data_IF_471268034366
#
_entry.id   IF_471268034366
#
_cell.length_a   1.000
_cell.length_b   1.000
_cell.length_c   1.000
_cell.angle_alpha   90.00
_cell.angle_beta   90.00
_cell.angle_gamma   90.00
#
_symmetry.space_group_name_H-M   'P 1'
#
loop_
_entity.id
_entity.type
_entity.pdbx_description
1 polymer ?
#
# COMPACT_ATOMS: atom_id res chain seq x y z
N UNK A 1 -21.64 -27.51 17.97
CA UNK A 1 -20.48 -27.27 19.53
C UNK A 1 -19.21 -26.63 18.78
N UNK A 2 -18.79 -27.17 17.73
CA UNK A 2 -16.97 -27.13 17.23
C UNK A 2 -17.69 -25.01 16.17
N UNK A 3 -18.77 -24.85 15.79
CA UNK A 3 -19.13 -23.74 15.56
C UNK A 3 -19.15 -22.54 16.22
N UNK A 4 -19.55 -23.30 17.37
CA UNK A 4 -19.78 -22.55 18.33
C UNK A 4 -19.00 -22.05 19.41
N UNK A 5 -18.26 -22.81 19.36
CA UNK A 5 -16.71 -22.34 20.07
C UNK A 5 -15.64 -21.27 19.19
N UNK A 6 -15.74 -21.93 17.60
CA UNK A 6 -15.44 -20.48 16.80
C UNK A 6 -15.40 -19.12 17.42
N UNK A 7 -17.23 -18.73 17.04
CA UNK A 7 -17.35 -17.55 16.99
C UNK A 7 -17.45 -17.25 19.24
N UNK A 8 -16.52 -17.42 19.86
CA UNK A 8 -16.95 -17.34 21.03
C UNK A 8 -18.30 -17.52 22.21
N UNK A 9 -18.98 -18.21 21.67
CA UNK A 9 -20.25 -18.79 22.04
C UNK A 9 -19.66 -20.08 23.00
N UNK A 10 -19.73 -20.00 24.42
CA UNK A 10 -19.10 -21.10 25.56
C UNK A 10 -20.62 -22.58 25.44
N UNK A 11 -21.93 -22.35 25.60
CA UNK A 11 -23.08 -22.93 25.28
C UNK A 11 -24.01 -22.29 24.16
N UNK A 12 -24.56 -23.10 23.41
CA UNK A 12 -26.13 -23.22 22.86
C UNK A 12 -26.77 -21.91 23.74
N UNK A 13 -26.95 -22.02 25.20
CA UNK A 13 -27.90 -21.22 26.18
C UNK A 13 -27.51 -20.31 25.76
N UNK A 14 -25.90 -19.50 25.54
CA UNK A 14 -25.30 -18.30 25.86
C UNK A 14 -25.81 -17.77 24.31
N UNK A 15 -25.71 -18.29 23.48
CA UNK A 15 -26.24 -17.99 21.69
C UNK A 15 -27.33 -17.70 21.87
N UNK A 16 -28.63 -18.24 22.42
CA UNK A 16 -29.71 -17.67 22.27
C UNK A 16 -30.24 -16.78 23.15
N UNK A 17 -29.39 -16.46 24.55
CA UNK A 17 -29.45 -15.44 25.08
C UNK A 17 -28.63 -13.90 24.65
N UNK A 18 -27.52 -14.18 23.75
CA UNK A 18 -27.21 -13.56 23.10
C UNK A 18 -27.81 -12.94 21.69
N UNK A 19 -28.78 -13.67 21.41
CA UNK A 19 -29.81 -13.67 20.22
C UNK A 19 -30.96 -12.67 20.63
N UNK A 20 -31.00 -13.32 22.19
CA UNK A 20 -32.66 -12.96 22.70
C UNK A 20 -32.01 -11.03 23.04
N UNK A 21 -31.11 -10.68 23.67
CA UNK A 21 -30.56 -9.56 23.70
C UNK A 21 -30.74 -8.96 22.43
N UNK A 22 -30.07 -9.29 21.30
CA UNK A 22 -29.77 -8.64 20.16
C UNK A 22 -31.26 -7.93 19.49
N UNK A 23 -32.31 -9.26 19.48
CA UNK A 23 -33.71 -9.48 18.99
C UNK A 23 -34.26 -7.66 20.35
N UNK A 24 -33.63 -8.15 20.94
CA UNK A 24 -34.19 -7.04 21.94
C UNK A 24 -34.15 -5.69 21.76
N UNK A 25 -32.73 -5.71 21.83
CA UNK A 25 -31.70 -4.50 20.66
C UNK A 25 -32.50 -3.75 19.60
N UNK A 26 -32.23 -4.68 19.09
CA UNK A 26 -32.92 -4.38 17.37
C UNK A 26 -34.45 -4.19 17.24
N UNK A 27 -35.11 -4.60 18.17
CA UNK A 27 -36.46 -4.12 18.69
C UNK A 27 -37.00 -2.84 18.95
N UNK A 28 -35.68 -2.33 20.13
CA UNK A 28 -35.88 -0.57 20.99
C UNK A 28 -35.17 -0.16 19.60
N UNK A 29 -34.39 -0.06 18.42
CA UNK A 29 -33.75 -0.04 17.69
C UNK A 29 -35.07 0.63 16.08
N UNK A 30 -35.73 -0.50 16.16
CA UNK A 30 -36.50 -0.42 14.91
C UNK A 30 -38.09 0.70 15.93
N UNK A 31 -37.90 0.44 17.04
CA UNK A 31 -38.98 0.83 18.30
C UNK A 31 -38.33 2.77 17.97
N UNK A 32 -37.12 3.38 17.72
CA UNK A 32 -37.05 4.30 17.72
C UNK A 32 -36.76 5.19 16.23
N UNK A 33 -36.47 3.95 15.37
CA UNK A 33 -36.66 4.26 14.18
C UNK A 33 -37.69 4.42 13.24
N UNK A 34 -38.75 3.56 13.76
CA UNK A 34 -39.95 3.29 12.93
C UNK A 34 -40.65 4.08 14.53
N UNK A 35 -40.52 5.46 14.42
CA UNK A 35 -41.30 6.17 15.56
C UNK A 35 -42.41 6.05 15.60
N UNK A 36 -43.19 5.71 16.71
CA UNK A 36 -44.37 4.91 17.23
C UNK A 36 -45.41 4.99 16.11
N UNK A 37 -45.49 3.90 15.15
CA UNK A 37 -46.52 4.00 14.37
C UNK A 37 -47.44 2.91 14.87
N UNK A 38 -47.78 3.31 15.89
CA UNK A 38 -48.71 2.73 16.48
C UNK A 38 -49.79 3.55 16.57
N UNK A 39 -50.79 2.91 15.62
CA UNK A 39 -52.08 3.96 15.40
C UNK A 39 -52.54 4.85 15.63
N UNK A 40 -52.07 5.76 14.09
CA UNK A 40 -52.51 6.62 13.58
C UNK A 40 -54.17 6.73 12.94
N UNK A 41 -54.62 5.83 14.11
CA UNK A 41 -56.36 6.17 13.85
C UNK A 41 -56.56 7.03 15.58
N UNK A 42 -57.22 7.66 15.79
CA UNK A 42 -57.43 8.62 17.03
C UNK A 42 -56.18 8.68 18.22
N UNK A 43 -55.09 8.92 17.93
CA UNK A 43 -54.24 9.56 19.27
C UNK A 43 -54.85 11.17 19.49
N UNK A 44 -55.52 11.39 20.36
CA UNK A 44 -56.03 13.22 20.91
C UNK A 44 -54.65 13.30 21.09
N UNK A 45 -54.91 14.73 20.71
CA UNK A 45 -52.99 15.61 21.62
C UNK A 45 -53.86 15.37 23.20
N UNK A 46 -52.22 14.91 23.69
CA UNK A 46 -52.42 14.64 25.26
C UNK A 46 -52.16 16.18 26.10
N UNK A 47 -54.11 16.22 26.55
CA UNK A 47 -54.30 17.56 27.13
C UNK A 47 -53.55 17.64 28.77
N UNK A 48 -53.41 18.37 29.19
CA UNK A 48 -52.61 18.35 30.67
C UNK A 48 -53.75 19.42 31.48
N UNK A 49 -54.52 18.46 31.76
CA UNK A 49 -54.75 20.30 32.51
C UNK A 49 -54.76 20.97 34.11
N UNK A 50 -54.21 19.64 34.49
CA UNK A 50 -53.48 20.41 36.37
C UNK A 50 -52.31 20.77 35.89
N UNK A 51 -51.36 21.30 34.83
CA UNK A 51 -50.82 21.80 34.90
C UNK A 51 -51.15 24.01 34.80
N UNK A 52 -51.98 24.17 34.79
CA UNK A 52 -52.66 25.80 34.53
C UNK A 52 -53.33 26.22 35.86
N UNK A 53 -53.59 24.69 36.90
CA UNK A 53 -54.03 25.45 38.22
C UNK A 53 -52.90 25.67 39.14
N UNK A 54 -53.38 27.31 39.68
CA UNK A 54 -52.62 27.88 40.65
C UNK A 54 -52.15 26.16 41.70
N UNK A 55 -50.99 26.55 42.47
CA UNK A 55 -50.45 25.79 43.11
C UNK A 55 -51.07 25.61 44.93
N UNK A 56 -51.91 26.95 45.01
CA UNK A 56 -52.55 26.84 46.57
C UNK A 56 -53.52 26.51 46.20
N UNK A 57 -54.26 25.86 45.14
CA UNK A 57 -55.57 25.23 45.20
C UNK A 57 -55.62 23.21 44.60
N UNK A 58 -54.47 23.09 45.43
CA UNK A 58 -54.18 21.77 45.34
C UNK A 58 -54.03 21.09 46.37
N UNK A 59 -54.21 19.70 46.60
CA UNK A 59 -53.51 18.51 46.99
C UNK A 59 -52.16 17.91 47.23
N UNK A 60 -51.51 17.56 48.36
CA UNK A 60 -50.40 16.54 48.06
C UNK A 60 -50.10 16.15 47.11
N UNK A 61 -50.82 14.98 46.51
CA UNK A 61 -51.11 14.35 45.57
C UNK A 61 -51.62 14.68 44.13
N UNK A 62 -51.96 15.70 44.02
CA UNK A 62 -51.96 16.65 42.69
C UNK A 62 -50.88 17.44 42.41
N UNK A 63 -50.33 17.51 43.46
CA UNK A 63 -48.77 18.64 43.00
C UNK A 63 -47.95 17.49 42.75
N UNK A 64 -47.75 15.91 43.11
CA UNK A 64 -47.29 14.96 42.64
C UNK A 64 -47.46 14.43 40.74
N UNK A 65 -49.11 14.41 40.55
CA UNK A 65 -49.28 14.25 39.43
C UNK A 65 -49.16 15.56 38.62
N UNK A 66 -49.00 16.41 38.80
CA UNK A 66 -48.67 18.04 38.27
C UNK A 66 -47.25 17.83 37.51
N UNK A 67 -46.59 17.89 38.57
CA UNK A 67 -44.81 16.98 38.38
C UNK A 67 -44.76 15.89 37.17
N UNK A 68 -45.42 14.99 37.18
CA UNK A 68 -45.70 13.80 36.19
C UNK A 68 -46.40 14.38 35.04
N UNK A 69 -47.53 15.30 35.26
CA UNK A 69 -47.80 15.66 33.75
C UNK A 69 -46.84 17.08 33.09
N UNK A 70 -46.16 17.34 33.96
CA UNK A 70 -45.21 18.40 33.82
C UNK A 70 -44.07 17.89 32.61
N UNK A 71 -43.45 16.79 33.26
CA UNK A 71 -42.21 15.99 32.88
C UNK A 71 -43.00 15.25 31.11
N UNK A 72 -44.11 14.42 31.69
CA UNK A 72 -44.81 14.10 30.03
C UNK A 72 -45.16 15.29 29.21
N UNK A 73 -45.09 16.33 29.30
CA UNK A 73 -45.35 17.65 28.22
C UNK A 73 -44.05 17.61 27.95
N UNK A 74 -42.99 17.87 29.05
CA UNK A 74 -41.96 18.27 28.70
C UNK A 74 -41.39 17.23 27.48
N UNK A 75 -41.28 16.26 28.28
CA UNK A 75 -40.95 15.25 26.49
C UNK A 75 -41.64 14.85 25.56
N UNK A 76 -43.06 15.08 25.66
CA UNK A 76 -43.60 15.51 24.29
C UNK A 76 -43.21 16.64 23.70
N UNK A 77 -43.08 17.86 23.92
CA UNK A 77 -42.65 18.89 23.59
C UNK A 77 -41.46 18.72 23.10
N UNK A 78 -40.22 17.90 23.40
CA UNK A 78 -38.96 17.54 23.31
C UNK A 78 -39.63 16.63 21.47
N UNK A 79 -39.80 15.85 21.47
CA UNK A 79 -40.12 14.63 20.57
C UNK A 79 -40.47 15.50 19.16
N UNK A 80 -41.72 16.25 19.82
CA UNK A 80 -42.64 17.91 18.54
C UNK A 80 -41.65 18.02 17.89
N UNK A 81 -40.14 19.21 18.76
CA UNK A 81 -39.10 19.45 18.34
C UNK A 81 -38.32 18.64 17.65
N UNK A 82 -37.77 17.74 18.17
CA UNK A 82 -37.14 16.54 17.09
C UNK A 82 -37.85 16.32 16.07
N UNK A 83 -38.97 16.27 15.95
CA UNK A 83 -39.87 15.71 15.17
C UNK A 83 -39.65 16.58 13.78
N UNK A 84 -39.80 17.82 14.13
CA UNK A 84 -40.76 19.14 13.30
C UNK A 84 -38.72 19.35 12.64
N UNK A 85 -37.66 19.58 13.53
CA UNK A 85 -36.25 19.37 13.22
C UNK A 85 -35.64 18.58 12.17
N UNK A 86 -36.17 17.11 12.22
CA UNK A 86 -35.78 15.98 11.04
C UNK A 86 -36.75 16.44 10.18
N UNK A 87 -38.02 17.17 10.14
CA UNK A 87 -39.13 17.15 8.65
C UNK A 87 -38.21 18.38 8.16
N UNK A 88 -37.46 19.44 8.82
CA UNK A 88 -37.34 20.46 8.53
C UNK A 88 -35.83 20.34 7.02
N UNK A 89 -34.87 19.40 8.15
CA UNK A 89 -33.77 19.03 7.21
C UNK A 89 -34.46 18.04 6.20
N UNK A 90 -35.00 17.05 6.00
CA UNK A 90 -35.56 16.10 4.85
C UNK A 90 -36.34 17.06 3.58
N UNK A 91 -36.98 18.34 4.84
CA UNK A 91 -37.27 19.16 3.51
C UNK A 91 -36.24 19.56 2.80
N UNK A 92 -35.54 20.46 3.57
CA UNK A 92 -34.12 21.21 2.88
C UNK A 92 -33.45 20.18 2.13
N UNK A 93 -33.11 19.05 2.47
CA UNK A 93 -32.62 18.35 1.57
C UNK A 93 -33.31 17.87 -0.17
N UNK A 94 -34.64 17.71 0.52
CA UNK A 94 -35.42 17.32 -0.39
C UNK A 94 -35.71 18.78 -1.77
N UNK A 95 -35.26 19.85 -1.19
CA UNK A 95 -35.23 20.78 -1.94
C UNK A 95 -34.06 21.15 -2.79
N UNK A 96 -32.69 20.72 -2.08
CA UNK A 96 -31.65 20.86 -2.97
C UNK A 96 -31.20 20.20 -3.71
N UNK A 97 -32.52 18.64 -3.57
CA UNK A 97 -32.00 17.48 -4.94
C UNK A 97 -33.10 17.68 -5.76
N UNK A 98 -34.57 18.57 -5.59
CA UNK A 98 -35.05 19.19 -6.45
C UNK A 98 -34.26 20.26 -7.64
N UNK A 99 -33.46 21.44 -6.74
CA UNK A 99 -32.79 22.21 -7.19
C UNK A 99 -31.31 21.37 -8.37
N UNK A 100 -30.93 20.35 -8.10
CA UNK A 100 -29.63 19.87 -8.55
C UNK A 100 -30.25 18.95 -9.52
N UNK A 101 -31.48 18.24 -9.67
CA UNK A 101 -32.65 17.78 -10.60
C UNK A 101 -33.00 18.81 -11.41
N UNK A 102 -33.03 20.02 -11.36
CA UNK A 102 -33.42 21.32 -12.33
C UNK A 102 -32.45 21.79 -12.89
N UNK A 103 -30.76 21.51 -12.27
CA UNK A 103 -29.80 21.58 -13.13
C UNK A 103 -29.30 21.25 -14.22
N UNK A 104 -29.62 19.46 -14.17
CA UNK A 104 -29.07 18.31 -14.47
C UNK A 104 -29.82 18.85 -16.16
N UNK A 105 -31.50 19.75 -15.59
CA UNK A 105 -32.29 19.20 -16.82
C UNK A 105 -31.98 20.46 -17.92
N UNK A 106 -30.84 21.45 -17.22
CA UNK A 106 -30.89 22.87 -17.79
C UNK A 106 -29.62 23.10 -18.43
N UNK A 107 -28.45 22.21 -17.36
CA UNK A 107 -27.01 22.29 -17.63
C UNK A 107 -26.08 20.87 -17.53
N UNK A 108 -26.54 19.96 -18.60
CA UNK A 108 -26.14 18.45 -18.38
C UNK A 108 -24.54 18.86 -18.23
N UNK A 109 -23.50 19.48 -19.25
CA UNK A 109 -22.13 19.89 -19.05
C UNK A 109 -21.42 20.24 -18.11
N UNK A 110 -22.28 21.26 -17.76
CA UNK A 110 -21.64 22.16 -16.46
C UNK A 110 -21.78 21.48 -15.39
N UNK A 111 -23.04 20.87 -15.19
CA UNK A 111 -22.71 19.52 -14.05
C UNK A 111 -21.93 18.83 -13.53
N UNK A 112 -21.27 17.94 -14.65
CA UNK A 112 -20.86 16.85 -15.28
C UNK A 112 -19.39 17.61 -14.68
N UNK A 113 -19.38 18.54 -14.86
CA UNK A 113 -17.49 19.31 -14.71
C UNK A 113 -17.76 19.87 -13.18
N UNK A 114 -18.92 20.19 -12.61
CA UNK A 114 -18.84 20.29 -11.03
C UNK A 114 -18.40 19.25 -10.57
N UNK A 115 -18.87 18.32 -10.52
CA UNK A 115 -19.14 17.00 -10.15
C UNK A 115 -17.58 16.64 -10.20
N UNK A 116 -17.01 16.22 -11.51
CA UNK A 116 -15.57 15.64 -11.48
C UNK A 116 -14.83 16.54 -10.84
N UNK A 117 -14.97 17.96 -10.99
CA UNK A 117 -14.05 19.13 -9.92
C UNK A 117 -14.28 18.48 -8.29
N UNK A 118 -15.36 18.84 -7.71
CA UNK A 118 -15.54 18.01 -6.47
C UNK A 118 -14.43 17.04 -6.07
N UNK A 119 -14.92 15.86 -7.26
CA UNK A 119 -13.98 14.88 -6.62
C UNK A 119 -12.80 14.73 -7.09
N UNK A 120 -12.43 15.50 -7.94
CA UNK A 120 -10.69 15.97 -7.59
C UNK A 120 -10.28 16.41 -6.81
N UNK A 121 -11.01 17.25 -6.05
CA UNK A 121 -10.75 18.37 -5.04
C UNK A 121 -10.87 17.26 -3.81
N UNK A 122 -12.06 16.52 -3.91
CA UNK A 122 -11.43 15.19 -2.17
C UNK A 122 -10.64 14.50 -2.58
N UNK A 123 -9.97 14.05 -3.38
CA UNK A 123 -8.94 12.89 -3.92
C UNK A 123 -7.43 13.61 -3.89
N UNK A 124 -7.71 15.09 -3.94
CA UNK A 124 -6.28 15.68 -3.53
C UNK A 124 -6.04 16.28 -2.35
N UNK A 125 -7.59 16.54 -1.12
CA UNK A 125 -7.37 16.86 0.14
C UNK A 125 -7.20 15.68 0.67
N UNK A 126 -7.19 14.21 0.23
CA UNK A 126 -6.83 12.96 0.98
C UNK A 126 -5.04 12.57 0.43
N UNK A 127 -4.96 13.08 -0.31
CA UNK A 127 -3.61 12.61 -1.03
C UNK A 127 -2.83 14.14 0.27
N UNK A 128 -2.96 15.17 0.15
CA UNK A 128 -2.45 16.16 1.27
C UNK A 128 -2.36 15.42 2.40
N UNK A 129 -3.68 15.06 3.04
CA UNK A 129 -3.76 14.65 4.25
C UNK A 129 -3.15 13.37 4.39
N UNK A 130 -2.99 12.33 3.47
CA UNK A 130 -1.77 11.22 3.75
C UNK A 130 -0.49 11.32 3.83
N UNK A 131 -0.06 12.41 2.86
CA UNK A 131 1.56 13.36 2.95
C UNK A 131 1.52 13.91 4.50
N UNK A 132 0.49 14.96 4.37
CA UNK A 132 0.79 15.47 6.18
C UNK A 132 0.43 14.31 7.46
N UNK A 133 -0.15 13.27 7.67
CA UNK A 133 -0.09 12.43 8.34
C UNK A 133 1.82 11.33 8.35
N UNK A 134 2.38 11.42 7.15
CA UNK A 134 3.47 10.67 6.97
C UNK A 134 4.36 12.02 7.09
N UNK A 135 4.42 13.22 7.60
CA UNK A 135 5.38 14.32 7.59
C UNK A 135 5.07 13.91 9.18
N UNK A 136 3.88 14.03 9.87
CA UNK A 136 3.51 13.94 11.06
C UNK A 136 4.65 12.62 12.05
N UNK A 137 4.45 11.76 11.24
CA UNK A 137 5.49 10.47 11.74
C UNK A 137 7.00 10.87 12.05
N UNK A 138 7.21 12.17 11.25
CA UNK A 138 8.91 12.27 11.43
C UNK A 138 8.33 13.44 12.47
N UNK A 139 9.43 12.89 13.70
CA UNK A 139 9.36 13.66 15.25
C UNK A 139 9.69 15.64 14.42
N UNK A 140 10.84 15.24 13.80
CA UNK A 140 11.32 16.59 13.73
C UNK A 140 10.99 17.49 12.11
N UNK A 141 9.81 17.48 11.93
CA UNK A 141 8.88 17.86 10.80
C UNK A 141 8.45 18.71 11.35
N UNK A 142 8.65 19.97 10.63
CA UNK A 142 8.15 21.20 10.64
C UNK A 142 6.50 21.26 10.65
N UNK A 143 5.70 20.35 10.32
CA UNK A 143 4.67 19.71 10.37
C UNK A 143 4.29 19.65 12.45
N UNK A 144 5.09 18.89 12.04
CA UNK A 144 4.86 18.35 14.09
C UNK A 144 5.67 19.50 14.79
N UNK A 145 6.10 20.23 14.67
CA UNK A 145 6.89 21.21 15.25
C UNK A 145 5.68 22.47 15.14
N UNK A 146 4.77 22.62 14.33
CA UNK A 146 3.93 23.90 14.18
C UNK A 146 2.87 23.12 14.92
N UNK A 147 2.39 22.11 14.75
CA UNK A 147 0.83 21.93 15.18
C UNK A 147 1.32 21.47 16.97
N UNK A 148 2.53 20.79 17.62
CA UNK A 148 2.71 21.06 18.63
C UNK A 148 2.42 22.20 19.69
N UNK A 149 3.25 23.49 18.92
CA UNK A 149 3.12 24.80 19.27
C UNK A 149 1.79 25.17 19.45
N UNK A 150 0.82 24.61 18.55
CA UNK A 150 -0.74 25.37 18.54
C UNK A 150 -0.94 24.64 19.38
N UNK A 151 -1.36 23.59 20.07
CA UNK A 151 -1.91 22.43 20.60
C UNK A 151 -1.48 23.23 22.94
N UNK A 152 -0.17 23.13 22.55
CA UNK A 152 0.30 23.77 23.37
C UNK A 152 -0.17 25.29 23.82
N UNK A 153 -0.59 26.13 22.95
CA UNK A 153 -0.67 27.56 23.04
C UNK A 153 -2.16 27.00 23.30
N UNK A 154 -2.84 26.14 22.63
CA UNK A 154 -4.80 26.23 23.15
C UNK A 154 -4.84 25.50 24.45
N UNK A 155 -3.70 24.74 25.27
CA UNK A 155 -3.76 23.78 26.30
C UNK A 155 -3.40 24.94 27.45
N UNK A 156 -2.42 26.16 27.00
CA UNK A 156 -2.31 27.42 28.29
C UNK A 156 -3.49 28.22 28.02
N UNK A 157 -4.15 28.28 27.22
CA UNK A 157 -5.44 29.38 26.74
C UNK A 157 -6.65 28.53 27.82
N UNK A 158 -6.75 27.51 27.71
CA UNK A 158 -7.91 26.41 28.47
C UNK A 158 -7.61 26.89 30.04
N UNK A 159 -6.12 27.05 30.40
CA UNK A 159 -5.62 27.06 31.69
C UNK A 159 -5.93 28.23 32.41
N UNK A 160 -6.22 29.39 31.67
CA UNK A 160 -6.64 30.78 31.64
C UNK A 160 -8.03 31.43 31.99
N UNK A 161 -8.82 30.33 32.04
CA UNK A 161 -10.26 30.79 32.38
C UNK A 161 -10.64 29.96 33.14
N UNK A 162 -10.76 31.15 34.03
CA UNK A 162 -11.73 30.29 35.43
C UNK A 162 -12.71 30.28 36.03
N UNK A 163 -13.29 28.81 35.62
CA UNK A 163 -14.18 27.80 36.51
C UNK A 163 -14.62 26.36 36.22
N UNK A 164 -14.75 25.94 37.29
CA UNK A 164 -14.89 24.42 38.13
C UNK A 164 -13.96 23.42 37.75
N UNK A 165 -13.58 22.96 38.36
CA UNK A 165 -12.85 21.08 38.78
C UNK A 165 -13.65 20.59 38.86
N UNK A 166 -13.67 19.17 37.86
CA UNK A 166 -14.50 18.13 38.00
C UNK A 166 -12.98 17.42 37.66
N UNK A 167 -13.05 16.61 38.35
CA UNK A 167 -11.57 15.69 38.85
C UNK A 167 -11.67 14.20 37.56
N UNK A 168 -10.53 14.54 36.59
CA UNK A 168 -10.02 13.65 36.25
C UNK A 168 -8.32 14.04 37.30
N UNK A 169 -7.96 12.81 37.41
CA UNK A 169 -6.94 12.45 39.03
C UNK A 169 -5.73 13.00 37.89
N UNK A 170 -5.06 14.33 38.45
CA UNK A 170 -3.87 14.90 38.00
C UNK A 170 -2.57 13.78 38.88
N UNK A 171 -2.02 13.48 37.84
CA UNK A 171 -0.39 13.00 37.58
C UNK A 171 0.75 14.29 38.14
N UNK A 172 0.91 13.97 39.40
CA UNK A 172 1.81 15.09 39.46
C UNK A 172 2.93 15.41 39.04
N UNK A 173 2.99 16.20 38.18
CA UNK A 173 4.21 17.02 38.05
C UNK A 173 3.10 18.57 37.25
N UNK A 174 3.58 19.71 37.74
CA UNK A 174 3.37 21.09 37.72
C UNK A 174 4.83 21.62 37.95
N UNK A 175 5.62 21.28 37.10
CA UNK A 175 7.02 21.46 37.39
C UNK A 175 6.47 22.96 35.88
N UNK A 176 7.16 24.02 36.64
CA UNK A 176 7.05 25.08 35.53
C UNK A 176 8.53 25.35 34.37
N UNK A 177 8.92 23.94 34.32
CA UNK A 177 9.74 23.88 33.01
C UNK A 177 9.22 22.21 32.61
N UNK A 178 8.23 21.87 32.78
CA UNK A 178 7.53 20.74 31.84
C UNK A 178 6.96 21.34 30.33
N UNK A 179 8.02 21.07 29.48
CA UNK A 179 7.76 21.40 28.42
C UNK A 179 6.98 20.80 27.19
N UNK A 180 5.78 20.42 27.41
CA UNK A 180 4.76 19.18 26.92
C UNK A 180 5.28 19.27 25.69
N UNK A 181 5.65 17.79 25.60
CA UNK A 181 6.15 17.39 24.32
C UNK A 181 7.59 17.31 23.97
N UNK A 182 8.49 16.99 25.46
CA UNK A 182 9.32 16.67 25.61
C UNK A 182 9.12 14.70 26.08
N UNK A 183 8.58 14.52 26.65
CA UNK A 183 8.41 12.88 26.28
C UNK A 183 7.73 12.29 25.59
N UNK A 184 7.33 11.18 25.95
CA UNK A 184 6.83 10.57 24.25
C UNK A 184 5.61 9.47 24.68
N UNK A 185 5.14 9.63 26.08
CA UNK A 185 4.24 9.79 26.62
C UNK A 185 2.90 10.75 26.06
N UNK A 186 3.47 12.06 26.02
CA UNK A 186 2.77 13.73 25.26
C UNK A 186 2.41 12.97 24.00
N UNK A 187 3.16 12.61 23.18
CA UNK A 187 3.09 11.62 21.56
C UNK A 187 2.19 10.94 21.07
N UNK A 188 1.88 9.80 22.35
CA UNK A 188 0.85 9.05 22.65
C UNK A 188 -0.39 9.86 22.43
N UNK A 189 -0.57 10.89 23.42
CA UNK A 189 -1.95 11.83 23.18
C UNK A 189 -1.91 12.45 22.36
N UNK A 190 -0.93 12.98 21.44
CA UNK A 190 -0.89 13.83 20.31
C UNK A 190 -1.70 12.74 19.53
N UNK A 191 -1.28 11.50 19.24
CA UNK A 191 -1.83 10.73 18.16
C UNK A 191 -3.42 10.28 18.35
N UNK A 192 -3.36 10.00 19.45
CA UNK A 192 -4.96 9.97 19.83
C UNK A 192 -6.13 10.67 19.87
N UNK A 193 -5.59 12.05 20.08
CA UNK A 193 -6.03 12.91 19.86
C UNK A 193 -6.50 13.37 18.41
N UNK A 194 -5.71 13.18 17.49
CA UNK A 194 -5.06 13.77 16.11
C UNK A 194 -6.28 12.62 15.12
N UNK A 195 -6.44 11.14 15.87
CA UNK A 195 -6.97 10.23 15.11
C UNK A 195 -8.54 10.40 15.50
N UNK A 196 -9.14 10.45 16.35
CA UNK A 196 -10.47 11.16 17.17
C UNK A 196 -10.99 11.74 15.74
N UNK A 197 -10.58 13.60 15.70
CA UNK A 197 -10.88 13.91 15.26
C UNK A 197 -10.77 13.77 13.13
N UNK A 198 -9.90 12.87 12.97
CA UNK A 198 -9.51 12.38 11.86
C UNK A 198 -10.75 11.28 11.50
N UNK A 199 -11.00 10.43 12.19
CA UNK A 199 -11.74 9.49 11.62
C UNK A 199 -13.69 10.39 11.58
N UNK A 200 -14.13 10.81 11.93
CA UNK A 200 -15.12 11.45 11.51
C UNK A 200 -15.13 12.28 10.40
N UNK A 201 -14.42 13.18 10.48
CA UNK A 201 -14.17 13.45 9.26
C UNK A 201 -14.07 12.86 7.42
N UNK A 202 -13.38 11.41 8.28
CA UNK A 202 -12.76 10.49 6.94
C UNK A 202 -14.40 9.87 6.40
N UNK A 203 -14.78 9.22 6.99
CA UNK A 203 -16.34 8.81 7.36
C UNK A 203 -17.11 9.70 6.65
N UNK A 204 -17.27 10.89 6.52
CA UNK A 204 -17.87 11.99 5.56
C UNK A 204 -17.14 12.36 4.53
N UNK A 205 -16.13 12.59 3.92
CA UNK A 205 -15.29 12.37 3.35
C UNK A 205 -15.40 11.00 2.57
N UNK A 206 -15.76 10.25 2.67
CA UNK A 206 -15.70 8.68 2.08
C UNK A 206 -17.34 8.73 1.33
N UNK A 207 -18.02 8.67 2.65
CA UNK A 207 -19.75 8.97 2.12
C UNK A 207 -19.79 9.75 0.64
N UNK A 208 -18.87 11.09 0.98
CA UNK A 208 -19.34 12.09 0.00
C UNK A 208 -18.34 11.78 -1.39
N UNK A 209 -17.88 10.86 -1.20
CA UNK A 209 -16.86 10.33 -2.42
C UNK A 209 -17.95 9.44 -3.31
N UNK A 210 -18.24 8.31 -2.11
CA UNK A 210 -19.33 7.22 -2.88
C UNK A 210 -20.43 7.97 -3.56
N UNK A 211 -20.47 8.86 -3.26
CA UNK A 211 -22.17 9.48 -3.81
C UNK A 211 -21.44 10.43 -4.73
N UNK A 212 -20.38 11.05 -5.29
CA UNK A 212 -20.00 11.39 -6.25
C UNK A 212 -19.67 10.54 -7.28
N UNK A 213 -19.45 9.38 -6.80
CA UNK A 213 -19.00 8.35 -7.82
C UNK A 213 -19.82 7.85 -8.50
N UNK A 214 -21.26 7.76 -7.66
CA UNK A 214 -22.34 6.98 -8.29
C UNK A 214 -23.04 8.07 -9.12
N UNK A 215 -22.87 9.51 -8.14
CA UNK A 215 -23.79 10.39 -9.31
C UNK A 215 -23.06 10.53 -10.73
N UNK A 216 -21.71 10.05 -10.85
CA UNK A 216 -21.05 10.40 -12.25
C UNK A 216 -21.37 8.94 -12.96
N UNK A 217 -21.25 7.59 -12.11
CA UNK A 217 -21.42 6.78 -13.20
C UNK A 217 -22.80 6.83 -13.60
N UNK A 218 -24.10 6.62 -12.94
CA UNK A 218 -25.14 7.14 -13.37
C UNK A 218 -25.76 7.85 -14.75
N UNK A 219 -24.38 9.23 -14.70
CA UNK A 219 -24.89 10.20 -15.88
C UNK A 219 -23.59 10.95 -16.71
N UNK A 220 -22.71 10.58 -16.79
CA UNK A 220 -21.36 10.93 -17.05
C UNK A 220 -20.97 9.77 -18.31
N UNK A 221 -21.53 9.69 -19.30
CA UNK A 221 -20.61 8.24 -20.19
C UNK A 221 -19.58 8.19 -20.45
N UNK A 222 -18.99 8.71 -20.31
CA UNK A 222 -17.15 9.13 -19.97
C UNK A 222 -16.84 8.72 -18.65
N UNK A 223 -17.75 8.06 -17.71
CA UNK A 223 -16.87 7.78 -16.33
C UNK A 223 -17.44 6.52 -16.37
N UNK A 224 -16.16 5.96 -15.92
CA UNK A 224 -16.60 4.24 -16.12
C UNK A 224 -16.07 3.56 -14.25
N UNK A 225 -16.54 2.48 -13.93
CA UNK A 225 -15.99 1.84 -13.09
C UNK A 225 -14.70 1.98 -12.78
N UNK A 226 -13.47 1.77 -13.73
CA UNK A 226 -12.57 2.11 -13.45
C UNK A 226 -11.81 3.22 -13.25
N UNK A 227 -12.63 4.08 -13.44
CA UNK A 227 -12.03 5.46 -12.78
C UNK A 227 -12.86 5.61 -11.20
N UNK A 228 -13.17 5.15 -10.46
CA UNK A 228 -13.71 5.36 -9.56
C UNK A 228 -12.53 5.02 -8.38
N UNK A 229 -12.36 5.48 -6.94
CA UNK A 229 -11.15 5.52 -6.23
C UNK A 229 -10.98 3.82 -5.35
N UNK A 230 -12.25 3.25 -5.71
CA UNK A 230 -12.00 1.56 -5.51
C UNK A 230 -11.53 1.22 -6.05
N UNK A 231 -11.71 1.38 -7.61
CA UNK A 231 -11.32 0.82 -8.82
C UNK A 231 -9.45 1.09 -9.34
N UNK A 232 -9.20 1.97 -8.13
CA UNK A 232 -7.57 2.46 -7.98
C UNK A 232 -6.98 1.66 -6.93
N UNK A 233 -7.42 0.89 -6.07
CA UNK A 233 -7.12 -0.04 -5.06
C UNK A 233 -7.20 -2.07 -5.75
N UNK A 234 -7.78 -1.40 -6.95
CA UNK A 234 -7.01 -3.10 -8.24
C UNK A 234 -6.27 -3.26 -8.13
N UNK A 235 -6.48 -4.80 -7.67
CA UNK A 235 -4.72 -5.36 -7.76
C UNK A 235 -4.23 -5.94 -9.26
N UNK A 236 -5.04 -5.18 -10.52
CA UNK A 236 -4.77 -4.71 -11.98
C UNK A 236 -4.06 -3.84 -11.99
N UNK A 237 -3.78 -2.36 -11.31
CA UNK A 237 -3.22 -1.62 -11.22
C UNK A 237 -1.81 -1.58 -10.20
N UNK A 238 -1.75 -2.49 -9.91
CA UNK A 238 -0.44 -3.10 -8.72
C UNK A 238 0.59 -3.24 -9.55
N UNK A 239 1.61 -2.71 -9.58
CA UNK A 239 2.51 -3.35 -10.49
C UNK A 239 3.38 -3.96 -9.47
N UNK A 240 3.50 -4.16 -8.15
CA UNK A 240 3.65 -5.48 -6.90
C UNK A 240 2.63 -6.56 -7.50
N UNK A 241 1.52 -6.41 -7.49
CA UNK A 241 0.79 -7.73 -8.16
C UNK A 241 1.43 -8.39 -9.44
N UNK A 242 1.57 -7.41 -9.95
CA UNK A 242 1.85 -8.02 -11.60
C UNK A 242 3.58 -8.61 -11.56
N UNK A 243 4.17 -8.55 -10.85
CA UNK A 243 5.69 -8.73 -10.16
C UNK A 243 5.86 -10.20 -9.56
N UNK A 244 5.09 -10.14 -8.62
CA UNK A 244 4.83 -11.18 -7.65
C UNK A 244 4.01 -12.50 -8.12
N UNK A 245 2.48 -12.07 -8.64
CA UNK A 245 1.57 -13.16 -8.78
C UNK A 245 1.28 -13.08 -10.92
N UNK A 246 2.06 -11.92 -11.62
CA UNK A 246 1.76 -12.32 -12.71
C UNK A 246 -0.24 -11.05 -13.14
N UNK A 247 -0.23 -11.39 -14.16
CA UNK A 247 -1.46 -10.59 -14.58
C UNK A 247 -3.23 -11.16 -14.06
N UNK A 248 -2.86 -12.52 -13.75
CA UNK A 248 -3.73 -13.54 -12.86
C UNK A 248 -4.37 -12.94 -11.70
N UNK A 249 -5.50 -13.00 -11.23
CA UNK A 249 -5.84 -13.00 -9.97
C UNK A 249 -5.72 -13.92 -9.23
N UNK A 250 -5.39 -13.73 -7.79
CA UNK A 250 -4.74 -14.32 -7.26
C UNK A 250 -5.42 -14.73 -5.82
N UNK A 251 -5.75 -16.02 -6.04
CA UNK A 251 -6.72 -16.75 -4.59
C UNK A 251 -5.33 -16.87 -3.03
N UNK A 252 -5.91 -16.47 -2.34
CA UNK A 252 -5.22 -16.87 -0.92
C UNK A 252 -5.44 -17.84 -0.24
N UNK A 253 -6.71 -18.58 -0.68
CA UNK A 253 -6.84 -20.13 -0.08
C UNK A 253 -6.93 -21.17 -0.80
N UNK A 254 -6.29 -20.88 -2.34
CA UNK A 254 -5.54 -21.85 -2.90
C UNK A 254 -4.04 -22.19 -2.86
N UNK A 255 -4.35 -23.41 -1.66
CA UNK A 255 -2.79 -23.71 -1.79
C UNK A 255 -1.95 -24.33 -3.16
N UNK A 256 -2.99 -24.21 -4.08
CA UNK A 256 -1.65 -24.88 -5.85
C UNK A 256 -1.39 -23.19 -6.13
N UNK A 257 -2.00 -22.23 -5.46
CA UNK A 257 -1.39 -20.84 -5.92
C UNK A 257 -0.02 -20.17 -5.10
N UNK A 258 -0.41 -20.80 -3.76
CA UNK A 258 0.42 -20.08 -2.81
C UNK A 258 1.96 -20.87 -3.18
N UNK A 259 1.69 -22.28 -3.58
CA UNK A 259 2.60 -23.01 -3.93
C UNK A 259 3.44 -22.55 -5.42
N UNK A 260 3.59 -21.52 -5.58
CA UNK A 260 3.77 -20.65 -7.33
C UNK A 260 5.04 -19.94 -7.33
N UNK A 261 5.88 -19.89 -8.11
CA UNK A 261 6.78 -18.85 -8.16
C UNK A 261 7.25 -18.52 -9.50
N UNK A 262 6.66 -17.15 -9.79
CA UNK A 262 6.57 -16.24 -10.70
C UNK A 262 7.89 -15.89 -11.26
N UNK A 263 8.61 -16.26 -12.26
CA UNK A 263 9.91 -15.83 -12.86
C UNK A 263 9.76 -14.64 -14.25
N UNK A 264 10.09 -13.43 -13.43
CA UNK A 264 9.72 -12.26 -14.39
C UNK A 264 11.35 -11.50 -14.87
N UNK A 265 11.67 -10.75 -14.47
CA UNK A 265 12.71 -9.69 -14.74
C UNK A 265 14.23 -10.84 -14.41
N UNK A 266 14.18 -11.38 -13.41
CA UNK A 266 14.92 -12.69 -13.29
C UNK A 266 15.86 -13.54 -14.36
N UNK A 267 14.80 -13.18 -15.38
CA UNK A 267 15.28 -14.62 -16.13
C UNK A 267 16.08 -13.45 -17.59
N UNK A 268 16.00 -12.26 -17.49
CA UNK A 268 17.12 -11.42 -18.20
C UNK A 268 18.04 -10.95 -17.27
N UNK A 269 17.81 -10.67 -15.73
CA UNK A 269 18.48 -10.08 -14.84
C UNK A 269 19.99 -10.73 -14.37
N UNK A 270 19.60 -12.15 -14.32
CA UNK A 270 20.31 -12.66 -13.56
C UNK A 270 21.52 -12.96 -15.04
N UNK A 271 21.46 -13.36 -16.10
CA UNK A 271 22.57 -13.78 -16.68
C UNK A 271 23.48 -12.27 -17.19
N UNK A 272 22.30 -11.53 -17.45
CA UNK A 272 23.39 -9.92 -17.58
C UNK A 272 24.32 -9.40 -16.51
N UNK A 273 24.28 -10.57 -15.00
CA UNK A 273 25.52 -10.13 -14.63
C UNK A 273 26.74 -10.00 -14.78
N UNK A 274 27.25 -10.48 -15.80
CA UNK A 274 28.51 -11.14 -16.30
C UNK A 274 28.93 -9.94 -17.39
N UNK A 275 28.10 -9.09 -17.97
CA UNK A 275 28.21 -8.05 -18.72
C UNK A 275 27.96 -6.63 -17.88
N UNK A 276 27.54 -6.50 -16.75
CA UNK A 276 27.09 -5.62 -16.20
C UNK A 276 27.61 -6.46 -14.30
N UNK A 277 28.25 -6.28 -13.74
CA UNK A 277 28.51 -7.05 -12.68
C UNK A 277 28.23 -6.06 -11.75
N UNK A 278 27.80 -4.97 -11.67
CA UNK A 278 27.04 -3.69 -10.99
C UNK A 278 26.01 -3.77 -10.15
N UNK A 279 24.76 -4.85 -11.11
CA UNK A 279 23.82 -5.25 -10.40
C UNK A 279 23.31 -6.28 -9.43
N UNK A 280 25.07 -6.55 -9.49
CA UNK A 280 24.98 -7.79 -8.18
C UNK A 280 26.28 -6.83 -7.37
N UNK A 281 26.09 -6.03 -7.02
CA UNK A 281 26.98 -5.08 -6.17
C UNK A 281 28.80 -5.30 -6.32
N UNK A 282 29.18 -5.73 -7.75
CA UNK A 282 30.39 -6.31 -7.82
C UNK A 282 31.36 -5.37 -8.34
N UNK A 283 32.30 -5.05 -7.84
CA UNK A 283 33.26 -4.50 -8.66
C UNK A 283 34.22 -5.12 -9.23
N UNK A 284 33.76 -5.51 -10.43
CA UNK A 284 34.95 -5.95 -11.68
C UNK A 284 34.27 -5.61 -12.51
N UNK A 285 35.16 -5.58 -14.07
CA UNK A 285 34.67 -5.60 -15.22
C UNK A 285 33.77 -6.40 -15.50
N UNK A 286 32.73 -6.41 -16.64
CA UNK A 286 32.05 -6.79 -17.53
C UNK A 286 32.74 -7.33 -18.38
N UNK A 287 32.00 -8.58 -19.41
CA UNK A 287 32.59 -9.01 -20.71
C UNK A 287 32.96 -7.53 -21.79
N UNK A 288 31.82 -6.92 -21.73
CA UNK A 288 32.14 -6.11 -22.83
C UNK A 288 33.55 -5.04 -22.65
N UNK A 289 33.61 -4.60 -21.18
CA UNK A 289 34.71 -3.45 -20.66
C UNK A 289 36.31 -4.70 -20.91
N UNK A 290 36.20 -5.40 -20.38
CA UNK A 290 37.12 -6.57 -20.31
C UNK A 290 37.91 -6.75 -21.76
N UNK A 291 37.02 -7.03 -23.38
CA UNK A 291 37.11 -7.20 -24.42
C UNK A 291 37.83 -5.74 -25.04
N UNK A 292 37.10 -4.59 -24.71
CA UNK A 292 37.39 -3.39 -24.87
C UNK A 292 38.81 -2.91 -24.66
N UNK A 293 39.45 -3.41 -23.40
CA UNK A 293 40.97 -3.15 -23.08
C UNK A 293 41.68 -4.22 -23.62
N UNK A 294 41.12 -5.22 -23.69
CA UNK A 294 41.79 -6.77 -24.42
C UNK A 294 42.50 -6.31 -26.27
N UNK A 295 41.33 -5.97 -27.20
CA UNK A 295 41.28 -5.34 -27.74
C UNK A 295 41.78 -3.89 -28.47
N UNK A 296 41.85 -3.03 -27.70
CA UNK A 296 42.36 -1.82 -28.02
C UNK A 296 44.00 -1.82 -27.16
N UNK A 297 44.14 -2.00 -26.12
CA UNK A 297 45.24 -2.02 -25.08
C UNK A 297 46.33 -2.95 -25.45
N UNK A 298 46.06 -4.22 -25.67
CA UNK A 298 46.92 -5.31 -25.16
C UNK A 298 47.17 -5.91 -26.44
N UNK A 299 46.56 -5.38 -27.82
CA UNK A 299 46.56 -5.68 -29.14
C UNK A 299 46.81 -4.75 -30.17
N UNK A 300 47.98 -4.89 -31.45
CA UNK A 300 48.11 -4.19 -32.24
C UNK A 300 47.05 -4.12 -33.23
N UNK A 301 47.25 -3.17 -34.26
CA UNK A 301 45.74 -3.19 -35.22
C UNK A 301 45.61 -4.82 -35.72
N UNK A 302 46.75 -4.94 -36.66
CA UNK A 302 46.57 -6.18 -37.37
C UNK A 302 46.13 -7.32 -36.75
N UNK A 303 46.65 -7.17 -35.24
CA UNK A 303 46.37 -8.66 -34.58
C UNK A 303 44.75 -8.68 -34.17
N UNK A 304 44.51 -7.42 -33.65
CA UNK A 304 42.94 -7.28 -33.73
C UNK A 304 41.66 -7.54 -34.48
N UNK A 305 41.98 -7.41 -36.11
CA UNK A 305 41.74 -7.53 -37.21
C UNK A 305 41.55 -8.98 -37.42
N UNK A 306 42.54 -9.65 -36.75
CA UNK A 306 43.10 -11.21 -36.94
C UNK A 306 42.06 -11.98 -35.78
N UNK A 307 42.05 -11.58 -34.61
CA UNK A 307 41.20 -12.47 -33.47
C UNK A 307 39.66 -11.96 -33.61
N UNK A 308 39.37 -10.93 -34.11
CA UNK A 308 37.70 -10.80 -34.28
C UNK A 308 37.26 -11.62 -35.25
N UNK A 309 38.29 -11.83 -36.42
CA UNK A 309 37.47 -13.22 -37.54
C UNK A 309 37.10 -14.23 -36.96
N UNK A 310 37.64 -14.49 -35.78
CA UNK A 310 37.35 -16.11 -35.02
C UNK A 310 37.56 -15.87 -33.83
N UNK A 311 36.31 -15.46 -33.00
CA UNK A 311 35.72 -15.58 -31.56
C UNK A 311 34.98 -16.92 -31.42
N UNK A 312 35.45 -17.10 -31.04
CA UNK A 312 35.09 -18.89 -30.28
C UNK A 312 34.72 -18.97 -28.63
N UNK A 313 33.13 -18.76 -28.68
CA UNK A 313 32.32 -19.36 -27.15
C UNK A 313 32.36 -20.64 -26.65
N UNK A 314 32.93 -21.03 -25.47
CA UNK A 314 33.21 -22.08 -25.34
C UNK A 314 32.52 -22.34 -23.93
N UNK A 315 32.38 -23.04 -22.56
CA UNK A 315 31.89 -22.97 -21.50
C UNK A 315 30.49 -22.99 -21.28
N UNK A 316 29.60 -23.72 -20.37
CA UNK A 316 28.00 -24.02 -19.81
C UNK A 316 28.30 -22.33 -20.17
N UNK A 317 28.17 -21.13 -19.51
CA UNK A 317 27.35 -20.14 -19.13
C UNK A 317 26.98 -19.62 -20.79
N UNK A 318 27.72 -19.58 -21.50
CA UNK A 318 27.72 -19.13 -22.65
C UNK A 318 26.66 -19.98 -24.01
N UNK A 319 25.88 -20.84 -22.71
CA UNK A 319 24.40 -21.31 -23.61
C UNK A 319 23.59 -20.63 -23.62
N UNK A 320 23.14 -19.63 -23.19
CA UNK A 320 22.06 -18.82 -22.97
C UNK A 320 21.35 -18.44 -24.68
N UNK A 321 20.05 -18.42 -24.45
CA UNK A 321 19.66 -18.07 -26.13
C UNK A 321 20.06 -16.27 -25.82
N UNK A 322 20.79 -16.34 -27.52
CA UNK A 322 21.54 -15.26 -27.60
C UNK A 322 22.52 -14.30 -27.34
N UNK A 323 23.25 -15.03 -26.92
CA UNK A 323 24.51 -15.27 -26.33
C UNK A 323 25.73 -14.37 -27.20
N UNK A 324 25.66 -15.55 -28.19
CA UNK A 324 26.73 -15.27 -29.64
C UNK A 324 26.06 -13.57 -30.37
N UNK A 325 24.81 -13.24 -29.93
CA UNK A 325 24.53 -12.16 -30.82
C UNK A 325 24.67 -10.95 -30.27
N UNK A 326 24.67 -11.13 -28.58
CA UNK A 326 24.86 -10.27 -28.03
C UNK A 326 26.27 -9.90 -27.84
N UNK A 327 27.42 -10.72 -27.90
CA UNK A 327 28.97 -10.94 -28.14
C UNK A 327 29.05 -9.81 -29.25
N UNK A 328 28.39 -10.50 -30.47
CA UNK A 328 28.94 -9.22 -31.63
C UNK A 328 28.31 -7.91 -31.65
N UNK A 329 27.45 -7.53 -30.64
CA UNK A 329 27.00 -6.51 -30.56
C UNK A 329 28.04 -5.53 -29.39
N UNK A 330 28.06 -5.90 -28.56
CA UNK A 330 29.24 -5.51 -28.25
C UNK A 330 30.41 -5.30 -29.09
N UNK A 331 31.21 -6.04 -29.57
CA UNK A 331 32.29 -5.94 -30.52
C UNK A 331 32.44 -5.27 -31.72
N UNK A 332 30.41 -4.93 -32.37
CA UNK A 332 30.72 -4.05 -33.24
C UNK A 332 30.14 -2.29 -32.39
N UNK A 333 29.98 -2.38 -31.16
CA UNK A 333 30.20 -0.88 -30.77
C UNK A 333 31.92 -0.51 -29.99
N UNK A 334 32.79 -1.14 -30.35
CA UNK A 334 34.02 -1.26 -29.84
C UNK A 334 34.61 -0.88 -31.27
N UNK A 335 34.28 -1.81 -31.69
CA UNK A 335 35.42 -1.82 -33.06
C UNK A 335 35.18 -0.82 -34.27
N UNK A 336 35.58 -0.32 -34.86
CA UNK A 336 35.82 0.61 -36.26
C UNK A 336 34.48 0.15 -36.99
N UNK A 337 33.54 1.05 -37.76
CA UNK A 337 32.53 0.31 -39.11
C UNK A 337 33.12 0.04 -39.84
N UNK A 338 32.63 -1.55 -40.21
CA UNK A 338 33.26 -2.19 -41.62
C UNK A 338 33.95 -3.17 -40.89
N UNK A 339 34.43 -3.40 -39.51
CA UNK A 339 35.07 -4.29 -39.06
C UNK A 339 34.36 -6.11 -39.32
N UNK A 340 34.71 -6.83 -39.93
CA UNK A 340 34.39 -8.37 -40.50
C UNK A 340 34.64 -8.88 -38.77
N UNK A 341 33.26 -9.20 -38.25
CA UNK A 341 33.41 -9.72 -36.52
C UNK A 341 32.57 -11.46 -37.18
N UNK A 342 33.25 -12.45 -36.52
CA UNK A 342 32.41 -13.63 -36.83
C UNK A 342 33.19 -14.45 -35.33
N UNK A 343 31.97 -14.54 -34.74
CA UNK A 343 31.59 -15.24 -33.30
C UNK A 343 30.75 -16.45 -33.56
N UNK A 344 31.23 -17.66 -32.69
CA UNK A 344 30.82 -18.77 -33.35
C UNK A 344 30.65 -19.44 -32.19
N UNK A 345 30.11 -20.92 -31.98
CA UNK A 345 29.97 -21.49 -30.53
C UNK A 345 30.64 -22.64 -30.72
N UNK A 346 30.98 -23.44 -29.73
CA UNK A 346 31.25 -24.52 -29.32
C UNK A 346 29.90 -25.74 -29.86
N UNK A 347 30.55 -27.09 -30.47
CA UNK A 347 29.47 -27.97 -30.41
C UNK A 347 28.71 -28.36 -29.88
N UNK A 348 29.45 -28.60 -28.49
CA UNK A 348 28.70 -28.97 -27.05
C UNK A 348 29.70 -28.02 -26.00
N UNK A 349 28.88 -27.34 -25.77
CA UNK A 349 29.46 -25.98 -24.99
C UNK A 349 30.05 -26.64 -23.59
N UNK A 350 29.65 -27.79 -23.26
CA UNK A 350 29.97 -28.31 -21.70
C UNK A 350 30.94 -29.15 -21.90
N UNK A 351 31.28 -30.19 -22.88
CA UNK A 351 31.72 -31.23 -22.71
C UNK A 351 33.30 -30.65 -24.04
N UNK A 352 33.10 -29.89 -24.63
CA UNK A 352 34.16 -29.97 -26.38
C UNK A 352 35.70 -29.84 -25.06
N UNK A 353 35.83 -29.00 -24.09
CA UNK A 353 36.74 -28.79 -23.49
C UNK A 353 37.76 -29.84 -22.77
N UNK A 354 36.81 -30.96 -22.54
CA UNK A 354 37.13 -32.54 -22.10
C UNK A 354 37.39 -33.34 -23.35
N UNK A 355 36.76 -33.05 -24.30
CA UNK A 355 36.74 -34.13 -25.53
C UNK A 355 37.96 -33.28 -26.44
N UNK A 356 38.27 -31.87 -26.42
CA UNK A 356 39.90 -31.71 -26.64
C UNK A 356 40.90 -32.13 -26.08
N UNK A 357 41.29 -31.91 -24.55
CA UNK A 357 42.25 -32.54 -24.11
C UNK A 357 42.20 -34.34 -23.98
N UNK A 358 40.87 -35.42 -24.48
CA UNK A 358 40.90 -36.69 -24.20
C UNK A 358 42.08 -36.49 -26.04
N UNK A 359 41.18 -35.76 -26.87
CA UNK A 359 41.91 -35.80 -28.25
C UNK A 359 43.51 -35.49 -28.52
N UNK A 360 44.03 -34.55 -27.17
CA UNK A 360 45.12 -33.99 -26.66
C UNK A 360 46.22 -35.01 -25.92
N UNK A 361 45.41 -35.91 -24.98
CA UNK A 361 46.06 -36.87 -24.57
C UNK A 361 46.10 -38.15 -25.30
N UNK A 362 45.66 -38.44 -26.23
CA UNK A 362 45.76 -39.28 -27.72
C UNK A 362 46.46 -39.46 -28.39
N UNK A 363 47.28 -38.00 -29.07
CA UNK A 363 48.39 -37.56 -29.48
C UNK A 363 49.95 -37.38 -29.34
N UNK A 364 50.43 -37.58 -30.11
CA UNK A 364 52.11 -38.17 -29.99
C UNK A 364 52.62 -36.40 -29.51
N UNK A 365 52.10 -35.95 -29.01
CA UNK A 365 52.60 -33.93 -28.28
C UNK A 365 52.46 -33.92 -27.10
N UNK A 366 51.52 -35.39 -26.29
CA UNK A 366 50.91 -35.29 -25.01
C UNK A 366 52.32 -35.94 -24.32
N UNK A 367 53.09 -36.85 -24.95
CA UNK A 367 54.17 -37.19 -24.07
C UNK A 367 55.26 -36.19 -23.51
N UNK A 368 55.59 -35.17 -24.32
CA UNK A 368 56.21 -34.01 -24.22
C UNK A 368 55.82 -33.16 -22.93
N UNK A 369 53.86 -33.28 -22.46
CA UNK A 369 53.54 -32.03 -21.52
C UNK A 369 53.22 -33.10 -20.62
N UNK A 370 53.58 -34.54 -20.65
CA UNK A 370 53.68 -34.92 -18.93
C UNK A 370 55.03 -35.01 -17.90
N UNK A 371 54.50 -34.84 -16.95
CA UNK A 371 55.48 -34.90 -15.59
C UNK A 371 55.64 -36.05 -15.32
N UNK A 372 57.07 -36.99 -15.54
CA UNK A 372 56.78 -38.20 -14.97
C UNK A 372 57.61 -38.23 -13.20
N UNK A 373 57.33 -39.01 -12.93
CA UNK A 373 57.81 -39.88 -11.39
C UNK A 373 59.10 -39.35 -10.72
N UNK A 374 60.04 -39.06 -11.92
CA UNK A 374 61.42 -39.05 -11.53
C UNK A 374 61.16 -37.13 -11.50
N UNK A 375 60.72 -37.14 -12.78
CA UNK A 375 61.23 -35.48 -12.84
C UNK A 375 60.77 -34.81 -11.89
N UNK A 376 59.36 -34.64 -11.17
CA UNK A 376 58.88 -34.92 -9.99
C UNK A 376 59.32 -34.78 -8.71
N UNK A 377 60.14 -36.48 -8.48
CA UNK A 377 61.24 -36.06 -7.26
C UNK A 377 62.56 -35.99 -7.08
N UNK A 378 62.76 -35.22 -8.81
CA UNK A 378 63.92 -34.50 -8.87
C UNK A 378 63.65 -32.88 -8.72
N UNK A 379 62.69 -32.45 -9.23
CA UNK A 379 62.58 -31.39 -9.43
C UNK A 379 61.74 -30.65 -8.71
N UNK A 380 60.84 -31.25 -7.69
CA UNK A 380 59.96 -30.92 -6.94
C UNK A 380 59.08 -30.08 -7.26
N UNK A 381 57.22 -30.13 -6.05
CA UNK A 381 56.26 -29.74 -6.02
C UNK A 381 56.11 -28.37 -7.18
N UNK A 382 57.15 -27.23 -7.49
CA UNK A 382 56.62 -26.30 -8.42
C UNK A 382 57.11 -26.25 -9.60
N UNK A 383 57.57 -27.47 -10.14
CA UNK A 383 58.13 -28.11 -11.48
C UNK A 383 56.46 -27.88 -12.33
N UNK A 384 56.78 -27.16 -13.52
CA UNK A 384 55.66 -27.40 -14.21
C UNK A 384 56.17 -27.40 -16.20
N UNK A 385 56.32 -28.32 -16.51
CA UNK A 385 56.31 -28.34 -18.21
C UNK A 385 55.87 -27.43 -19.04
N UNK A 386 56.59 -26.38 -19.40
CA UNK A 386 56.42 -25.69 -20.30
C UNK A 386 55.48 -26.30 -21.90
N UNK A 387 54.09 -25.52 -21.87
CA UNK A 387 53.46 -26.38 -23.09
C UNK A 387 52.64 -25.07 -23.33
N UNK A 388 52.24 -24.79 -25.04
CA UNK A 388 51.54 -23.74 -25.19
C UNK A 388 50.49 -23.63 -25.10
N UNK A 389 49.54 -24.92 -24.31
CA UNK A 389 48.01 -24.65 -23.34
C UNK A 389 48.51 -24.84 -22.55
N UNK A 390 49.24 -24.58 -21.85
CA UNK A 390 49.62 -24.22 -20.28
C UNK A 390 49.80 -22.71 -20.03
N UNK A 391 50.10 -22.39 -18.38
CA UNK A 391 50.69 -20.94 -18.24
C UNK A 391 52.07 -20.88 -18.13
N UNK A 392 52.42 -20.01 -18.24
CA UNK A 392 53.41 -19.54 -18.51
C UNK A 392 54.54 -19.77 -17.24
N UNK A 393 55.89 -20.53 -17.11
CA UNK A 393 56.30 -20.78 -15.94
C UNK A 393 57.08 -19.38 -16.21
N UNK A 394 56.84 -18.47 -14.90
CA UNK A 394 57.44 -17.47 -14.71
C UNK A 394 59.00 -17.47 -13.71
N UNK A 395 59.70 -18.41 -14.26
CA UNK A 395 60.96 -18.70 -13.68
C UNK A 395 62.39 -17.71 -13.78
#
# INVERSE_FOLDING_TARGET
QQLLKEENFDDEADFNKYLASLEASLKRARKQDIGEAEDTQTAEVPTFPLIDIPDDQLSEEDIKEKRKQKLMKANYEARQRAKVEKQAEADRIAEEERKDIEWRKTDMQGWIHDRRSKLKDILNKRKERAKLREQLNDRKSHAAQLRMKSIASLAAEDSSSGAAKRKRQATIDNDPNDTFGANDDDWAIYKDIASLDDEEALEEEEAELVKLEKELLEHDPHFTEEDTYEASYDWRKSTLHLFLRGPRPFDSEDEHQQHQLHLNVERIRVPEVVFQPSIAGIDSAGIPELLENLLNNSLTATQRDTVVKDIFTTGGFTSFENYEDRIRKELQSILPFGTEINVRAAQDKMLDSWRGMSKWANSSQSKDGYVTRKEYDECGVGYLKEHGLSNVNLK
#
